data_IF_428815063046
#
_entry.id   IF_428815063046
#
_cell.length_a   1.000
_cell.length_b   1.000
_cell.length_c   1.000
_cell.angle_alpha   90.00
_cell.angle_beta   90.00
_cell.angle_gamma   90.00
#
_symmetry.space_group_name_H-M   'P 1'
#
loop_
_entity.id
_entity.type
_entity.pdbx_description
1 polymer ?
#
# COMPACT_ATOMS: atom_id res chain seq x y z
N UNK A 1 60.04 17.71 -58.43
CA UNK A 1 59.90 19.30 -57.81
C UNK A 1 59.05 19.98 -56.88
N UNK A 2 59.67 20.34 -56.22
CA UNK A 2 59.24 20.80 -54.81
C UNK A 2 57.94 21.60 -54.45
N UNK A 3 57.60 21.40 -53.67
CA UNK A 3 56.88 22.32 -52.45
C UNK A 3 56.00 21.94 -51.45
N UNK A 4 55.85 21.85 -50.41
CA UNK A 4 54.49 22.52 -49.10
C UNK A 4 53.74 23.21 -49.37
N UNK A 5 52.64 23.53 -49.02
CA UNK A 5 51.75 23.02 -47.86
C UNK A 5 50.19 23.78 -47.72
N UNK A 6 49.46 22.81 -47.06
CA UNK A 6 48.83 23.67 -46.24
C UNK A 6 47.82 22.46 -45.50
N UNK A 7 47.62 22.17 -43.95
CA UNK A 7 46.75 21.95 -43.02
C UNK A 7 46.22 23.31 -42.85
N UNK A 8 44.54 23.36 -42.68
CA UNK A 8 44.14 23.86 -41.80
C UNK A 8 42.85 22.71 -41.52
N UNK A 9 43.01 21.82 -40.17
CA UNK A 9 42.59 22.61 -39.22
C UNK A 9 41.01 22.79 -38.77
N UNK A 10 40.69 21.83 -38.13
CA UNK A 10 39.18 21.49 -37.35
C UNK A 10 38.03 21.73 -38.14
N UNK A 11 37.37 20.22 -38.25
CA UNK A 11 36.11 20.54 -38.30
C UNK A 11 35.45 19.38 -37.16
N UNK A 12 34.78 20.52 -36.19
CA UNK A 12 33.08 20.24 -35.48
C UNK A 12 33.22 18.43 -35.53
N UNK A 13 32.94 17.86 -34.33
CA UNK A 13 32.42 16.93 -33.85
C UNK A 13 31.16 17.80 -33.15
N UNK A 14 30.41 17.63 -33.32
CA UNK A 14 28.78 17.74 -32.58
C UNK A 14 27.75 16.94 -33.25
N UNK A 15 28.02 15.95 -32.37
CA UNK A 15 27.21 14.98 -32.51
C UNK A 15 25.79 15.91 -31.46
N UNK A 16 24.31 16.45 -32.11
CA UNK A 16 23.21 16.22 -31.87
C UNK A 16 22.81 14.91 -31.47
N UNK A 17 23.14 13.86 -30.17
CA UNK A 17 22.14 12.90 -29.78
C UNK A 17 20.83 14.48 -29.08
N UNK A 18 19.65 14.10 -30.16
CA UNK A 18 18.36 13.52 -29.44
C UNK A 18 18.17 12.67 -28.46
N UNK A 19 18.86 12.86 -27.20
CA UNK A 19 18.43 12.43 -26.51
C UNK A 19 16.59 12.33 -26.50
N UNK A 20 15.85 11.62 -26.33
CA UNK A 20 14.37 11.25 -26.65
C UNK A 20 14.60 11.40 -25.10
N UNK A 21 14.23 12.22 -24.61
CA UNK A 21 13.32 11.87 -22.78
C UNK A 21 12.43 10.88 -23.19
N UNK A 22 12.74 9.64 -23.19
CA UNK A 22 12.07 8.56 -22.72
C UNK A 22 11.67 9.13 -21.58
N UNK A 23 10.28 9.80 -20.97
CA UNK A 23 9.67 9.95 -20.23
C UNK A 23 8.94 8.50 -19.65
N UNK A 24 10.01 7.95 -19.25
CA UNK A 24 8.98 6.34 -19.16
C UNK A 24 8.07 6.42 -17.57
N UNK A 25 7.23 6.27 -18.36
CA UNK A 25 5.94 6.06 -17.30
C UNK A 25 6.21 4.47 -16.94
N UNK A 26 6.89 4.38 -15.94
CA UNK A 26 6.72 2.89 -15.05
C UNK A 26 5.58 3.13 -15.00
N UNK A 27 4.65 2.34 -15.64
CA UNK A 27 3.61 1.13 -15.23
C UNK A 27 4.17 0.31 -14.32
N UNK A 28 3.80 0.48 -13.26
CA UNK A 28 4.15 -0.12 -11.77
C UNK A 28 3.34 -1.74 -12.25
N UNK A 29 4.09 -2.47 -13.06
CA UNK A 29 4.55 -3.58 -13.08
C UNK A 29 4.07 -3.62 -11.18
N UNK A 30 3.07 -4.46 -10.97
CA UNK A 30 2.66 -4.85 -9.34
C UNK A 30 3.96 -5.59 -8.78
N UNK A 31 4.77 -5.12 -8.37
CA UNK A 31 5.76 -5.99 -7.55
C UNK A 31 4.71 -7.13 -6.90
N UNK A 32 5.17 -8.24 -6.66
CA UNK A 32 4.46 -9.16 -5.99
C UNK A 32 4.93 -9.11 -4.80
N UNK A 33 4.22 -8.22 -3.85
CA UNK A 33 4.19 -8.82 -2.39
C UNK A 33 5.02 -7.16 -1.80
N UNK A 34 4.65 -6.02 -1.85
CA UNK A 34 4.79 -5.66 -0.92
C UNK A 34 4.35 -5.86 0.48
N UNK A 35 4.37 -6.01 1.39
CA UNK A 35 3.71 -6.77 2.75
C UNK A 35 3.09 -5.49 3.59
N UNK A 36 2.07 -5.45 2.90
CA UNK A 36 1.06 -3.98 3.11
C UNK A 36 0.48 -4.82 4.80
N UNK A 37 1.42 -3.85 5.79
CA UNK A 37 1.43 -4.90 7.62
C UNK A 37 1.15 -2.74 7.83
N UNK A 38 0.16 -2.96 9.10
CA UNK A 38 0.18 -1.85 9.76
C UNK A 38 0.65 -2.35 11.10
N UNK A 39 1.23 -1.70 11.84
CA UNK A 39 1.33 -2.13 13.66
C UNK A 39 0.98 -1.17 14.15
N UNK A 40 0.74 -0.86 15.55
CA UNK A 40 0.56 -0.53 16.83
C UNK A 40 0.46 -0.48 17.91
N UNK A 41 1.00 -0.32 18.90
CA UNK A 41 0.65 -0.59 20.60
C UNK A 41 -0.63 -0.07 21.34
N UNK A 42 -0.94 -0.85 22.18
CA UNK A 42 -1.44 -0.43 23.39
C UNK A 42 -1.20 -0.08 24.33
N UNK A 43 -2.01 0.83 25.35
CA UNK A 43 -1.69 1.47 26.56
C UNK A 43 -1.07 -0.38 27.55
N UNK A 44 -1.51 -1.35 27.63
CA UNK A 44 -0.49 -2.19 27.96
C UNK A 44 0.54 -3.17 27.30
N UNK A 45 0.56 -2.06 26.41
CA UNK A 45 2.03 -3.05 25.62
C UNK A 45 2.05 -3.81 24.45
N UNK A 46 0.59 -4.13 24.24
CA UNK A 46 0.48 -4.98 23.46
C UNK A 46 0.75 -5.28 21.99
N UNK A 47 1.39 -5.36 21.28
CA UNK A 47 1.64 -4.80 19.47
C UNK A 47 0.47 -5.76 18.52
N UNK A 48 -0.24 -4.63 17.92
CA UNK A 48 -1.11 -4.95 17.29
C UNK A 48 -0.38 -4.85 15.74
N UNK A 49 -1.04 -6.18 14.78
CA UNK A 49 -0.30 -5.91 13.56
C UNK A 49 -1.73 -6.33 12.91
N UNK A 50 -1.98 -5.56 11.58
CA UNK A 50 -2.79 -5.50 10.57
C UNK A 50 -2.22 -6.53 9.37
N UNK A 51 -2.34 -7.36 8.55
CA UNK A 51 -1.77 -7.10 7.44
C UNK A 51 -3.18 -7.57 5.80
N UNK A 52 -2.43 -7.61 5.23
CA UNK A 52 -3.62 -8.25 3.67
C UNK A 52 -3.15 -9.55 3.10
N UNK A 53 -3.70 -10.40 3.43
CA UNK A 53 -3.54 -11.83 2.82
C UNK A 53 -4.93 -12.67 1.99
N UNK A 54 -4.55 -12.79 0.74
CA UNK A 54 -5.48 -13.68 -0.27
C UNK A 54 -6.91 -12.62 0.00
N UNK A 55 -7.01 -11.19 -0.06
CA UNK A 55 -8.35 -10.16 -0.52
C UNK A 55 -8.54 -10.47 0.93
N UNK A 56 -8.11 -10.52 1.96
CA UNK A 56 -8.80 -10.26 3.61
C UNK A 56 -7.45 -9.56 4.55
N UNK A 57 -7.94 -8.29 5.57
CA UNK A 57 -7.57 -8.00 6.20
C UNK A 57 -7.73 -9.49 7.06
N UNK A 58 -6.28 -9.36 7.93
CA UNK A 58 -6.13 -10.03 9.57
C UNK A 58 -5.36 -9.35 10.26
N UNK A 59 -5.76 -9.92 11.30
CA UNK A 59 -5.76 -8.99 12.34
C UNK A 59 -4.64 -10.43 13.36
N UNK A 60 -3.37 -9.99 14.26
CA UNK A 60 -3.01 -10.72 15.25
C UNK A 60 -2.23 -9.40 16.03
N UNK A 61 -2.27 -10.26 17.60
CA UNK A 61 -1.63 -9.46 18.77
C UNK A 61 -0.52 -10.42 19.31
N UNK A 62 0.68 -9.54 20.01
CA UNK A 62 1.99 -9.89 20.50
C UNK A 62 1.72 -9.38 21.89
N UNK A 63 1.57 -10.34 22.85
CA UNK A 63 1.75 -9.58 24.53
C UNK A 63 3.50 -9.77 24.74
N UNK A 64 4.21 -9.78 23.90
CA UNK A 64 5.60 -9.99 23.79
C UNK A 64 6.51 -9.36 23.07
N UNK A 65 6.20 -8.10 22.61
CA UNK A 65 6.83 -7.09 22.27
C UNK A 65 7.19 -6.87 20.31
N UNK A 66 6.64 -7.72 19.83
CA UNK A 66 6.42 -8.63 18.81
C UNK A 66 7.43 -9.98 18.19
N UNK A 67 7.88 -10.62 19.25
CA UNK A 67 8.30 -11.53 19.24
C UNK A 67 7.63 -12.87 18.74
N UNK A 68 6.52 -13.11 19.19
CA UNK A 68 5.71 -13.77 18.92
C UNK A 68 4.39 -13.37 18.68
N UNK A 69 3.38 -13.66 17.74
CA UNK A 69 2.14 -13.32 16.85
C UNK A 69 1.18 -14.15 17.86
N UNK A 70 -0.20 -14.03 17.90
CA UNK A 70 -1.17 -14.96 17.50
C UNK A 70 -1.81 -15.29 16.93
N UNK A 71 -2.79 -16.25 16.75
CA UNK A 71 -3.32 -16.85 14.98
C UNK A 71 -4.36 -15.51 14.75
N UNK A 72 -4.03 -15.37 13.72
CA UNK A 72 -5.06 -14.26 13.16
C UNK A 72 -6.10 -14.86 12.86
N UNK A 73 -7.34 -13.27 12.84
CA UNK A 73 -8.27 -13.36 12.82
C UNK A 73 -8.65 -12.30 11.69
N UNK A 74 -9.58 -12.59 10.87
CA UNK A 74 -10.09 -12.20 9.92
C UNK A 74 -11.07 -10.70 10.23
N UNK A 75 -11.06 -9.76 9.71
CA UNK A 75 -11.61 -8.78 10.20
C UNK A 75 -12.89 -8.67 9.02
N UNK A 76 -12.57 -8.59 7.93
CA UNK A 76 -13.36 -8.92 6.57
C UNK A 76 -13.91 -10.79 6.28
N UNK A 77 -15.23 -11.02 5.91
CA UNK A 77 -15.17 -12.70 6.40
C UNK A 77 -15.08 -12.89 4.87
N UNK A 78 -15.30 -12.13 3.75
CA UNK A 78 -15.13 -12.32 2.83
C UNK A 78 -14.01 -12.31 1.77
N UNK A 79 -13.50 -12.67 1.00
CA UNK A 79 -12.06 -11.98 0.23
C UNK A 79 -12.79 -10.99 -0.87
N UNK A 80 -11.79 -9.74 -0.78
CA UNK A 80 -12.37 -8.99 -1.79
C UNK A 80 -10.95 -8.56 -2.73
N UNK A 81 -10.97 -7.11 -3.84
CA UNK A 81 -10.47 -6.25 -4.25
C UNK A 81 -9.81 -5.07 -2.66
N UNK A 82 -8.59 -6.07 -2.29
CA UNK A 82 -8.10 -4.82 -1.24
C UNK A 82 -6.85 -3.96 -2.08
N UNK A 83 -6.99 -2.53 -2.00
CA UNK A 83 -5.33 -1.87 -2.28
C UNK A 83 -4.95 -1.32 -1.33
N UNK A 84 -3.73 -2.35 -1.58
CA UNK A 84 -2.93 -2.65 -0.09
C UNK A 84 -1.47 -2.43 -1.06
N UNK A 85 -1.25 -1.36 -1.74
CA UNK A 85 -0.31 -0.73 -1.98
C UNK A 85 0.01 0.20 -1.15
N UNK A 86 1.40 0.74 -0.53
CA UNK A 86 2.46 1.19 0.62
C UNK A 86 1.16 2.51 0.92
N UNK A 87 0.37 2.89 -0.20
CA UNK A 87 -0.54 4.22 0.43
C UNK A 87 -1.58 3.94 0.34
N UNK A 88 -2.26 2.84 0.25
CA UNK A 88 -3.51 1.86 0.54
C UNK A 88 -3.27 0.82 1.54
N UNK A 89 -2.65 0.97 2.48
CA UNK A 89 -2.46 -0.31 3.58
C UNK A 89 -4.03 -0.03 4.73
N UNK A 90 -4.08 -1.03 4.92
CA UNK A 90 -5.09 -1.35 6.21
C UNK A 90 -4.65 -0.20 7.38
N UNK A 91 -5.24 0.61 8.01
CA UNK A 91 -5.35 0.85 9.15
C UNK A 91 -5.62 0.40 10.44
N UNK A 92 -4.76 0.33 11.56
CA UNK A 92 -5.24 -0.10 12.81
C UNK A 92 -5.25 0.78 13.96
N UNK A 93 -5.86 0.69 14.75
CA UNK A 93 -5.59 1.74 16.32
C UNK A 93 -6.11 0.88 17.38
N UNK A 94 -5.48 1.14 19.10
CA UNK A 94 -5.64 0.04 19.68
C UNK A 94 -6.77 0.95 20.65
N UNK A 95 -7.63 0.94 21.10
CA UNK A 95 -8.15 1.25 22.42
C UNK A 95 -8.52 1.18 23.77
N UNK A 96 -8.93 1.37 24.95
CA UNK A 96 -8.86 1.37 25.71
C UNK A 96 -9.47 -0.08 26.01
N UNK A 97 -9.43 -1.40 27.22
CA UNK A 97 -10.16 -2.34 27.64
C UNK A 97 -10.06 -3.02 26.31
N UNK A 98 -8.94 -2.80 25.31
CA UNK A 98 -8.50 -4.36 24.11
C UNK A 98 -9.53 -3.44 23.14
N UNK A 99 -10.14 -2.74 23.12
CA UNK A 99 -10.72 -2.65 21.66
C UNK A 99 -9.97 -2.35 20.76
N UNK A 100 -9.97 -2.92 19.41
CA UNK A 100 -9.41 -2.33 18.17
C UNK A 100 -10.19 -2.13 16.78
N UNK A 101 -9.72 -1.23 16.50
CA UNK A 101 -10.80 -0.60 15.10
C UNK A 101 -9.33 -1.19 14.06
N UNK A 102 -9.92 -1.40 12.50
CA UNK A 102 -9.66 -1.46 11.45
C UNK A 102 -10.44 -1.07 10.26
N UNK A 103 -9.37 -0.03 9.58
CA UNK A 103 -10.07 0.62 8.35
C UNK A 103 -9.23 -0.35 6.99
N UNK A 104 -9.55 -0.15 5.62
CA UNK A 104 -8.99 -1.05 4.43
C UNK A 104 -10.11 -0.31 3.53
N UNK A 105 -9.45 -0.22 2.23
CA UNK A 105 -9.61 0.61 1.23
C UNK A 105 -9.83 -0.62 -0.11
N UNK A 106 -11.32 -0.92 0.09
CA UNK A 106 -11.63 -1.81 -1.54
C UNK A 106 -11.47 -1.10 -2.82
N UNK A 107 -10.87 -1.74 -3.72
CA UNK A 107 -10.19 -1.30 -5.16
C UNK A 107 -11.56 -1.29 -5.83
N UNK A 108 -12.24 -0.70 -6.48
CA UNK A 108 -13.23 -0.67 -7.70
C UNK A 108 -12.61 -0.55 -9.01
N UNK A 109 -13.58 -1.20 -9.45
CA UNK A 109 -12.98 -1.58 -11.09
C UNK A 109 -12.55 0.22 -11.61
N UNK A 110 -12.74 1.07 -11.07
CA UNK A 110 -12.54 2.57 -11.93
C UNK A 110 -11.17 2.91 -11.42
N UNK A 111 -10.55 3.71 -11.86
CA UNK A 111 -9.06 3.98 -11.30
C UNK A 111 -9.65 5.37 -10.50
N UNK A 112 -8.67 5.39 -9.51
CA UNK A 112 -8.86 6.00 -8.31
C UNK A 112 -10.41 6.30 -7.57
N UNK A 113 -10.99 4.94 -7.20
CA UNK A 113 -12.16 4.48 -6.72
C UNK A 113 -12.09 3.70 -6.23
N UNK A 114 -12.67 4.01 -4.59
CA UNK A 114 -12.43 2.63 -3.54
C UNK A 114 -13.42 3.09 -2.54
N UNK A 115 -13.90 1.79 -1.88
CA UNK A 115 -14.57 1.81 -0.84
C UNK A 115 -13.61 1.75 0.47
N UNK A 116 -14.25 2.80 1.54
CA UNK A 116 -13.66 3.01 2.84
C UNK A 116 -14.21 2.06 3.45
N UNK A 117 -13.82 1.20 4.49
CA UNK A 117 -14.01 0.01 5.27
C UNK A 117 -13.79 -0.05 6.36
N UNK A 118 -14.60 -0.36 7.86
CA UNK A 118 -14.26 -0.17 8.77
C UNK A 118 -15.11 -1.47 10.04
N UNK A 119 -14.33 -1.65 10.48
CA UNK A 119 -14.72 -2.37 11.56
C UNK A 119 -13.85 -2.41 12.92
N UNK A 120 -14.78 -3.35 14.06
CA UNK A 120 -13.91 -3.29 15.04
C UNK A 120 -14.04 -4.46 15.83
N UNK A 121 -13.52 -4.86 16.90
CA UNK A 121 -13.24 -5.57 18.33
C UNK A 121 -13.93 -4.89 19.40
N UNK A 122 -14.32 -5.30 20.16
CA UNK A 122 -14.35 -4.91 21.60
C UNK A 122 -13.98 -6.16 22.60
N UNK A 123 -13.50 -7.08 22.44
CA UNK A 123 -13.41 -8.76 22.81
C UNK A 123 -11.95 -8.73 23.29
N UNK A 124 -11.00 -7.86 22.70
CA UNK A 124 -9.27 -7.56 22.96
C UNK A 124 -8.86 -8.88 21.80
N UNK A 125 -9.67 -8.53 20.04
CA UNK A 125 -9.78 -8.89 19.10
C UNK A 125 -9.84 -10.40 19.11
N UNK A 126 -10.72 -10.75 19.35
CA UNK A 126 -10.90 -12.50 19.46
C UNK A 126 -11.76 -12.82 18.23
N UNK A 127 -12.70 -11.75 17.97
CA UNK A 127 -13.68 -11.47 16.46
C UNK A 127 -14.09 -10.01 16.00
N UNK A 128 -14.08 -9.69 14.98
CA UNK A 128 -14.64 -8.15 14.97
C UNK A 128 -16.02 -8.31 14.39
N UNK A 129 -16.37 -6.93 14.67
CA UNK A 129 -17.90 -6.87 14.20
C UNK A 129 -18.10 -6.72 12.21
N UNK A 130 -19.17 -6.84 12.15
CA UNK A 130 -19.28 -6.95 10.48
C UNK A 130 -18.99 -5.46 10.22
N UNK A 131 -18.49 -5.43 8.95
CA UNK A 131 -18.10 -4.80 8.56
C UNK A 131 -18.96 -3.34 7.81
N UNK A 132 -18.93 -2.29 7.56
CA UNK A 132 -19.28 -1.42 6.57
C UNK A 132 -18.41 -0.27 6.47
N UNK A 133 -19.26 0.17 5.32
CA UNK A 133 -18.65 1.24 4.58
C UNK A 133 -18.99 2.71 4.72
N UNK A 134 -17.91 3.61 5.48
CA UNK A 134 -17.95 4.89 6.42
C UNK A 134 -18.74 6.35 5.50
N UNK A 135 -18.15 5.78 4.30
CA UNK A 135 -19.35 7.04 3.32
C UNK A 135 -20.55 6.49 3.03
N UNK A 136 -21.45 7.76 2.55
CA UNK A 136 -22.66 7.48 2.18
C UNK A 136 -22.27 7.49 0.56
N UNK A 137 -21.74 8.49 -0.04
CA UNK A 137 -22.03 8.93 -1.46
C UNK A 137 -20.79 8.11 -1.97
N UNK A 138 -21.69 6.72 -3.36
CA UNK A 138 -20.76 5.98 -3.96
C UNK A 138 -20.93 6.16 -5.24
N UNK A 139 -21.40 6.77 -5.55
CA UNK A 139 -21.18 7.40 -7.06
C UNK A 139 -20.00 7.40 -7.45
N UNK A 140 -19.16 6.51 -8.58
CA UNK A 140 -17.58 6.55 -8.92
C UNK A 140 -17.47 7.94 -9.79
N UNK A 141 -17.32 8.57 -9.12
CA UNK A 141 -16.99 10.18 -9.63
C UNK A 141 -15.21 9.89 -10.36
N UNK A 142 -14.56 10.33 -11.58
CA UNK A 142 -13.16 10.74 -11.68
C UNK A 142 -13.34 11.85 -11.96
N UNK A 143 -11.74 11.94 -11.45
CA UNK A 143 -11.06 13.60 -12.06
C UNK A 143 -10.90 12.97 -13.71
#
# INVERSE_FOLDING_TARGET
MVQSWIKPVLWLACLLSLQAVHAHETHPEHSASALTVSVTADHGGRVWLAQVKQGQVWVSVSDDAGKYFSTEVAVNPVPMTIAADAEARPNIAAGANGAVYVTWTEALKKNHAGNIWFARSLDGGKKFEAPYIVHQHREEITH
#
